data_IF_420047580781
#
_entry.id   IF_420047580781
#
_cell.length_a   1.000
_cell.length_b   1.000
_cell.length_c   1.000
_cell.angle_alpha   90.00
_cell.angle_beta   90.00
_cell.angle_gamma   90.00
#
_symmetry.space_group_name_H-M   'P 1'
#
loop_
_entity.id
_entity.type
_entity.pdbx_description
1 polymer ?
#
# COMPACT_ATOMS: atom_id res chain seq x y z
N UNK A 1 -4.51 6.60 -24.48
CA UNK A 1 -4.65 6.24 -23.26
C UNK A 1 -3.74 6.38 -22.25
N UNK A 2 -3.99 6.34 -20.99
CA UNK A 2 -3.48 7.02 -19.52
C UNK A 2 -3.20 6.33 -18.57
N UNK A 3 -2.63 5.44 -18.05
CA UNK A 3 -2.91 5.23 -16.49
C UNK A 3 -2.88 6.57 -15.91
N UNK A 4 -4.15 6.77 -14.61
CA UNK A 4 -3.76 7.85 -14.14
C UNK A 4 -3.34 7.75 -12.73
N UNK A 5 -4.25 6.41 -12.12
CA UNK A 5 -4.25 6.42 -10.89
C UNK A 5 -4.23 5.10 -10.36
N UNK A 6 -3.69 3.79 -9.17
CA UNK A 6 -4.35 2.53 -8.88
C UNK A 6 -5.24 3.24 -7.96
N UNK A 7 -6.30 2.40 -7.28
CA UNK A 7 -6.86 3.03 -6.56
C UNK A 7 -7.60 1.63 -5.63
N UNK A 8 -7.33 1.83 -4.53
CA UNK A 8 -7.96 0.68 -3.55
C UNK A 8 -9.15 1.02 -2.65
N UNK A 9 -10.14 0.37 -2.64
CA UNK A 9 -11.17 0.73 -1.80
C UNK A 9 -10.81 0.45 -0.20
N UNK A 10 -11.43 1.31 0.82
CA UNK A 10 -11.26 1.65 2.54
C UNK A 10 -12.40 1.64 2.86
N UNK A 11 -12.30 1.28 4.13
CA UNK A 11 -13.64 0.69 4.76
C UNK A 11 -13.23 2.27 6.26
N UNK A 12 -12.19 2.51 6.19
CA UNK A 12 -11.81 3.58 7.55
C UNK A 12 -10.71 4.75 6.56
N UNK A 13 -11.28 5.49 6.02
CA UNK A 13 -10.52 6.29 5.17
C UNK A 13 -9.74 7.54 6.32
N UNK A 14 -9.65 7.37 7.44
CA UNK A 14 -9.13 8.24 8.52
C UNK A 14 -7.75 7.09 9.11
N UNK A 15 -8.14 5.78 9.25
CA UNK A 15 -7.46 5.27 9.50
C UNK A 15 -6.30 4.63 8.38
N UNK A 16 -6.80 4.57 6.98
CA UNK A 16 -5.97 4.34 6.19
C UNK A 16 -5.04 5.69 6.06
N UNK A 17 -5.65 6.87 5.81
CA UNK A 17 -4.84 7.73 5.80
C UNK A 17 -3.26 7.50 6.91
N UNK A 18 -3.88 7.65 7.95
CA UNK A 18 -3.04 6.92 9.22
C UNK A 18 -1.99 6.14 8.71
N UNK A 19 -2.26 5.01 8.10
CA UNK A 19 -1.06 3.79 7.99
C UNK A 19 -0.32 4.57 6.73
N UNK A 20 -0.81 4.70 6.00
CA UNK A 20 -0.03 5.36 4.61
C UNK A 20 0.99 6.16 4.86
N UNK A 21 0.84 7.14 6.34
CA UNK A 21 1.35 8.41 6.90
C UNK A 21 2.40 7.59 7.64
N UNK A 22 2.16 7.52 8.54
CA UNK A 22 2.94 6.38 9.70
C UNK A 22 4.06 5.19 9.36
N UNK A 23 3.12 4.49 8.33
CA UNK A 23 3.84 3.56 8.11
C UNK A 23 4.81 3.45 6.80
N UNK A 24 4.30 4.28 5.66
CA UNK A 24 4.95 4.46 4.19
C UNK A 24 5.43 5.31 4.09
N UNK A 25 5.01 6.37 4.93
CA UNK A 25 5.76 8.07 4.72
C UNK A 25 4.87 8.88 3.95
N UNK A 26 3.51 8.05 3.10
CA UNK A 26 3.18 9.23 1.87
C UNK A 26 2.20 10.32 2.54
N UNK A 27 1.89 11.56 1.93
CA UNK A 27 1.08 12.59 2.16
C UNK A 27 -0.01 12.25 1.89
N UNK A 28 -1.05 12.84 1.80
CA UNK A 28 -2.17 13.38 1.37
C UNK A 28 -1.59 14.36 0.11
N UNK A 29 -1.81 14.22 -0.71
CA UNK A 29 -1.67 15.45 -1.87
C UNK A 29 -3.06 15.80 -2.40
N UNK A 30 -3.88 15.36 -2.53
CA UNK A 30 -5.85 15.65 -3.01
C UNK A 30 -5.95 15.19 -2.36
N UNK A 31 -7.08 15.76 -1.79
CA UNK A 31 -8.38 15.09 -0.38
C UNK A 31 -9.96 15.77 -0.94
N UNK A 32 -10.58 14.79 -1.56
CA UNK A 32 -12.12 15.40 -1.52
C UNK A 32 -12.82 14.31 -0.60
N UNK A 33 -12.55 14.07 0.74
CA UNK A 33 -12.91 13.48 1.34
C UNK A 33 -13.26 11.98 1.51
N UNK A 34 -14.38 11.57 0.24
CA UNK A 34 -14.39 10.27 0.31
C UNK A 34 -13.20 9.40 -0.79
N UNK A 35 -12.48 10.71 -1.46
CA UNK A 35 -11.58 9.96 -2.72
C UNK A 35 -10.20 10.78 -2.35
N UNK A 36 -9.14 9.89 -2.12
CA UNK A 36 -7.74 10.73 -1.64
C UNK A 36 -6.89 10.51 -2.10
N UNK A 37 -5.89 11.25 -2.53
CA UNK A 37 -4.82 10.72 -3.48
C UNK A 37 -3.70 10.96 -2.45
N UNK A 38 -3.15 10.11 -2.71
CA UNK A 38 -1.17 10.24 -1.82
C UNK A 38 -0.16 9.95 -2.55
N UNK A 39 0.70 10.92 -1.98
CA UNK A 39 2.02 11.07 -2.61
C UNK A 39 2.48 9.68 -3.94
N UNK A 40 2.75 10.19 -4.96
CA UNK A 40 2.87 8.98 -6.05
C UNK A 40 1.58 8.72 -6.80
N UNK A 41 0.60 8.97 -6.14
CA UNK A 41 -0.86 9.08 -7.40
C UNK A 41 -1.75 7.69 -6.90
N UNK A 42 -1.24 7.00 -5.66
CA UNK A 42 -1.91 5.87 -5.09
C UNK A 42 -3.30 6.58 -4.27
N UNK A 43 -4.67 6.23 -4.66
CA UNK A 43 -5.63 6.83 -4.43
C UNK A 43 -6.45 5.76 -3.59
N UNK A 44 -7.27 6.06 -2.55
CA UNK A 44 -7.98 5.45 -1.45
C UNK A 44 -9.49 6.19 -1.54
N UNK A 45 -10.37 5.16 -1.55
CA UNK A 45 -11.89 5.29 -2.23
C UNK A 45 -12.76 4.73 -0.64
N UNK A 46 -13.69 5.59 0.01
CA UNK A 46 -14.51 5.00 0.84
C UNK A 46 -14.98 4.01 0.16
N UNK A 47 -15.42 2.95 1.06
CA UNK A 47 -16.01 1.68 0.75
C UNK A 47 -17.54 2.01 -0.01
N UNK A 48 -18.62 2.97 0.89
CA UNK A 48 -19.24 3.26 0.64
C UNK A 48 -19.36 3.66 -0.75
N UNK A 49 -18.51 4.99 -1.18
CA UNK A 49 -19.02 5.76 -2.02
C UNK A 49 -18.48 4.51 -3.53
N UNK A 50 -17.48 3.33 -2.95
CA UNK A 50 -16.84 2.49 -3.98
C UNK A 50 -17.77 1.40 -4.56
N UNK A 51 -19.05 0.51 -3.71
CA UNK A 51 -19.81 0.08 -3.81
C UNK A 51 -20.97 0.58 -4.52
N UNK A 52 -21.37 1.86 -4.52
CA UNK A 52 -22.27 2.96 -5.60
C UNK A 52 -21.49 3.06 -6.60
N UNK A 53 -20.35 3.54 -7.03
CA UNK A 53 -19.56 3.90 -8.41
C UNK A 53 -19.90 2.32 -9.29
N UNK A 54 -19.97 1.06 -8.43
CA UNK A 54 -19.82 -0.26 -9.17
C UNK A 54 -21.23 -0.91 -9.17
N UNK A 55 -22.25 -0.04 -8.73
CA UNK A 55 -23.81 -0.54 -8.55
C UNK A 55 -23.83 -1.79 -7.41
N UNK A 56 -22.38 -2.52 -6.53
CA UNK A 56 -22.41 -3.44 -6.39
C UNK A 56 -22.97 -3.32 -4.84
N UNK A 57 -23.48 -4.39 -3.73
CA UNK A 57 -23.73 -4.88 -2.36
C UNK A 57 -22.04 -4.63 -1.39
N UNK A 58 -21.89 -4.10 -0.51
CA UNK A 58 -20.98 -4.17 0.38
C UNK A 58 -20.35 -5.46 0.37
N UNK A 59 -21.00 -6.46 0.33
CA UNK A 59 -20.63 -8.09 0.59
C UNK A 59 -20.58 -8.48 -0.57
N UNK A 60 -20.36 -7.62 -1.52
CA UNK A 60 -19.43 -8.33 -2.74
C UNK A 60 -18.16 -8.03 -2.81
N UNK A 61 -17.48 -7.03 -2.47
CA UNK A 61 -16.34 -6.43 -1.69
C UNK A 61 -15.44 -7.35 -1.50
N UNK A 62 -14.37 -8.56 -1.88
CA UNK A 62 -13.70 -9.02 -0.97
C UNK A 62 -12.32 -8.44 -0.84
N UNK A 63 -12.21 -7.84 0.57
CA UNK A 63 -10.88 -7.67 1.12
C UNK A 63 -10.32 -9.27 1.61
N UNK A 64 -8.83 -8.79 0.92
CA UNK A 64 -7.76 -9.46 1.48
C UNK A 64 -7.59 -10.86 0.13
N UNK A 65 -8.31 -11.00 -0.51
CA UNK A 65 -8.12 -11.45 -1.40
C UNK A 65 -6.72 -12.03 -1.92
N UNK A 66 -5.59 -11.27 -1.64
CA UNK A 66 -4.49 -11.58 -2.37
C UNK A 66 -4.00 -12.21 -3.93
N UNK A 67 -4.83 -11.26 -4.61
CA UNK A 67 -4.55 -11.40 -5.91
C UNK A 67 -3.95 -10.24 -6.40
N UNK A 68 -3.64 -9.19 -5.58
CA UNK A 68 -2.69 -7.62 -5.88
C UNK A 68 -2.00 -7.21 -5.01
N UNK A 69 -1.37 -6.10 -5.38
CA UNK A 69 0.09 -5.61 -4.40
C UNK A 69 0.13 -4.04 -5.31
N UNK A 70 0.56 -3.38 -4.29
CA UNK A 70 1.21 -2.06 -4.39
C UNK A 70 2.69 -2.20 -3.96
N UNK A 71 3.48 -1.97 -4.86
CA UNK A 71 4.70 -1.81 -4.92
C UNK A 71 5.52 -0.33 -4.83
N UNK A 72 6.32 -0.75 -4.17
CA UNK A 72 7.12 0.42 -3.46
C UNK A 72 8.63 0.11 -3.59
N UNK A 73 9.73 1.02 -4.21
CA UNK A 73 10.88 1.01 -3.80
C UNK A 73 11.26 2.36 -3.11
N UNK A 74 12.45 1.59 -2.04
CA UNK A 74 12.85 2.48 -0.69
C UNK A 74 14.14 2.36 -0.82
N UNK A 75 15.31 3.62 -0.98
CA UNK A 75 16.37 3.80 -0.76
C UNK A 75 17.34 3.33 0.01
N UNK A 76 16.79 3.56 1.51
CA UNK A 76 17.61 3.13 2.80
C UNK A 76 16.52 1.73 3.28
N UNK A 77 16.21 0.67 2.72
CA UNK A 77 15.65 -0.46 2.99
C UNK A 77 16.19 -0.88 4.35
N UNK A 78 16.96 -0.76 4.73
CA UNK A 78 17.45 -1.29 6.39
C UNK A 78 16.86 -0.44 7.11
N UNK A 79 17.19 0.90 6.97
CA UNK A 79 16.20 1.74 8.17
C UNK A 79 14.45 1.89 7.86
N UNK A 80 14.13 1.69 6.68
CA UNK A 80 12.43 1.53 6.52
C UNK A 80 12.30 0.00 7.42
N UNK A 81 13.32 -1.47 7.40
CA UNK A 81 12.76 -2.30 8.68
C UNK A 81 13.28 -1.85 10.21
N UNK A 82 13.61 -1.31 10.42
CA UNK A 82 14.36 -0.89 11.65
C UNK A 82 12.85 -0.41 11.97
N UNK A 83 12.43 1.68 10.94
CA UNK A 83 10.61 1.96 11.23
C UNK A 83 9.79 0.91 11.36
N UNK A 84 9.76 -0.11 10.61
CA UNK A 84 9.04 -0.92 10.99
C UNK A 84 8.72 -2.22 12.03
N UNK A 85 9.66 -2.00 12.79
CA UNK A 85 9.97 -3.10 13.98
C UNK A 85 9.37 -2.19 15.07
N UNK A 86 9.44 -0.99 14.81
CA UNK A 86 8.73 -0.16 16.09
C UNK A 86 7.18 0.30 15.84
N UNK A 87 6.47 -0.15 14.83
CA UNK A 87 5.26 0.12 14.33
C UNK A 87 4.52 -1.43 14.76
N UNK A 88 3.47 -0.70 15.92
CA UNK A 88 3.04 -1.70 16.53
C UNK A 88 2.02 -2.87 16.01
N UNK A 89 1.00 -2.17 15.16
CA UNK A 89 0.30 -3.00 14.61
C UNK A 89 0.11 -3.06 13.03
N UNK A 90 1.81 -2.93 12.63
CA UNK A 90 1.95 -3.67 11.11
C UNK A 90 1.65 -5.57 11.35
N UNK A 91 1.11 -5.77 9.97
CA UNK A 91 0.41 -7.08 9.54
C UNK A 91 1.37 -7.45 8.91
N UNK A 92 2.22 -8.73 8.85
CA UNK A 92 3.27 -9.00 7.96
C UNK A 92 2.96 -10.18 7.46
N UNK A 93 2.63 -10.02 5.67
CA UNK A 93 2.41 -11.21 5.02
C UNK A 93 3.44 -12.37 5.24
N UNK A 94 4.57 -11.88 5.42
CA UNK A 94 5.71 -12.70 5.71
C UNK A 94 6.90 -12.33 6.35
N UNK A 95 7.99 -12.73 7.05
CA UNK A 95 9.34 -12.09 7.06
C UNK A 95 9.75 -11.61 5.78
N UNK A 96 10.87 -10.31 5.70
CA UNK A 96 11.68 -9.89 4.91
C UNK A 96 12.24 -11.21 4.20
N UNK A 97 12.58 -10.92 3.07
CA UNK A 97 13.29 -12.00 2.33
C UNK A 97 14.18 -11.29 1.13
N UNK A 98 14.89 -12.09 0.65
CA UNK A 98 15.58 -12.03 -0.47
C UNK A 98 15.26 -12.80 -2.03
N UNK A 99 14.65 -11.90 -2.66
CA UNK A 99 14.58 -12.94 -3.98
C UNK A 99 15.69 -13.58 -4.49
N UNK A 100 15.74 -14.23 -5.51
CA UNK A 100 16.44 -14.75 -6.68
C UNK A 100 17.41 -13.92 -7.32
N UNK A 101 16.99 -13.24 -7.65
CA UNK A 101 17.35 -11.88 -8.67
C UNK A 101 18.46 -11.07 -7.30
N UNK A 102 18.46 -11.03 -5.87
CA UNK A 102 19.20 -10.34 -5.26
C UNK A 102 18.69 -9.50 -4.51
N UNK A 103 17.32 -8.82 -4.59
CA UNK A 103 16.61 -7.98 -4.17
C UNK A 103 15.91 -8.49 -2.53
N UNK A 104 16.22 -7.42 -2.17
CA UNK A 104 15.84 -7.76 -0.50
C UNK A 104 14.12 -6.69 -0.57
N UNK A 105 13.17 -7.38 -0.04
CA UNK A 105 11.79 -7.07 -0.01
C UNK A 105 10.73 -7.41 1.40
N UNK A 106 9.73 -6.81 1.66
CA UNK A 106 8.99 -6.79 2.91
C UNK A 106 7.56 -6.47 1.99
N UNK A 107 6.98 -7.76 2.76
CA UNK A 107 5.45 -7.28 2.13
C UNK A 107 4.94 -7.51 3.47
N UNK A 108 3.75 -6.33 3.40
CA UNK A 108 2.25 -6.45 4.49
C UNK A 108 1.08 -6.16 4.05
N UNK A 109 0.27 -6.00 4.76
CA UNK A 109 -0.76 -5.82 4.75
C UNK A 109 -1.43 -4.49 5.33
N UNK A 110 -2.03 -3.57 4.56
CA UNK A 110 -2.69 -2.17 5.03
C UNK A 110 -4.06 -2.72 6.02
N UNK A 111 -4.49 -1.53 6.68
CA UNK A 111 -5.71 -2.07 7.52
C UNK A 111 -6.72 -2.67 7.04
N UNK A 112 -6.94 -2.59 5.03
CA UNK A 112 -7.80 -3.34 4.36
C UNK A 112 -7.50 -4.74 4.03
N UNK A 113 -6.06 -5.20 4.21
CA UNK A 113 -5.29 -6.29 3.98
C UNK A 113 -5.11 -6.19 2.35
N UNK A 114 -5.08 -5.13 1.60
CA UNK A 114 -4.57 -4.96 0.96
C UNK A 114 -2.70 -5.03 0.85
N UNK A 115 -2.48 -6.07 0.10
CA UNK A 115 -0.88 -6.57 0.18
C UNK A 115 0.10 -4.86 -0.49
N UNK A 116 0.95 -4.63 0.18
CA UNK A 116 1.80 -3.68 0.13
C UNK A 116 3.32 -4.48 -0.23
N UNK A 117 4.07 -4.35 -0.97
CA UNK A 117 5.50 -4.48 -1.35
C UNK A 117 6.20 -3.20 -1.29
N UNK A 118 7.60 -3.82 -0.38
CA UNK A 118 8.62 -2.73 -0.42
C UNK A 118 9.92 -3.72 -0.60
N UNK A 119 10.40 -2.49 -1.66
CA UNK A 119 11.57 -3.81 -1.90
C UNK A 119 12.76 -2.78 -1.97
N UNK A 120 14.26 -3.19 -1.92
CA UNK A 120 15.12 -1.91 -2.73
C UNK A 120 15.34 -1.63 -4.22
N UNK A 121 15.81 -0.47 -4.35
CA UNK A 121 15.95 -0.04 -5.68
C UNK A 121 16.44 -1.00 -6.16
N UNK A 122 15.81 -1.51 -8.17
CA UNK A 122 15.88 -2.38 -8.81
C UNK A 122 17.62 -2.29 -9.56
N UNK A 123 17.44 -0.53 -9.56
CA UNK A 123 18.34 -0.01 -10.27
C UNK A 123 19.83 0.03 -9.62
N UNK A 124 19.38 0.23 -8.14
CA UNK A 124 20.78 -0.37 -7.34
C UNK A 124 21.11 -1.85 -7.65
N UNK A 125 19.59 -2.58 -7.35
CA UNK A 125 20.14 -4.04 -6.84
C UNK A 125 21.05 -4.15 -8.82
N UNK A 126 20.61 -4.29 -9.62
CA UNK A 126 21.37 -4.43 -10.91
C UNK A 126 22.75 -4.17 -10.83
N UNK A 127 22.76 -3.13 -10.25
CA UNK A 127 24.36 -2.46 -10.28
C UNK A 127 25.23 -3.43 -9.40
N UNK A 128 25.31 -4.26 -8.88
CA UNK A 128 25.74 -4.64 -7.43
C UNK A 128 26.69 -6.01 -8.43
#
# INVERSE_FOLDING_TARGET
MKLKNPLLAVRDMERSKTFYREVLGLHVVMDFGANVTLTGGLCLQTLDTWTDFLGKEVEEIRFGANDSEVYFEEDDFDGFLAHLAGCADVVYVRPPLEHRWGQRVVRLYDPDRHIIEVGERMDAVVRR
#
